data_IF_614787010923
#
_entry.id   IF_614787010923
#
_cell.length_a   1.000
_cell.length_b   1.000
_cell.length_c   1.000
_cell.angle_alpha   90.00
_cell.angle_beta   90.00
_cell.angle_gamma   90.00
#
_symmetry.space_group_name_H-M   'P 1'
#
loop_
_entity.id
_entity.type
_entity.pdbx_description
1 polymer ?
#
# COMPACT_ATOMS: atom_id res chain seq x y z
N UNK A 1 6.98 -1.98 -19.99
CA UNK A 1 6.82 -2.85 -18.60
C UNK A 1 7.07 -1.51 -17.43
N UNK A 2 6.16 -1.15 -16.77
CA UNK A 2 6.34 -0.17 -15.78
C UNK A 2 6.41 -1.31 -14.33
N UNK A 3 7.96 -1.28 -13.74
CA UNK A 3 8.02 -1.13 -12.71
C UNK A 3 7.42 0.01 -11.65
N UNK A 4 6.78 -0.28 -10.68
CA UNK A 4 6.01 0.56 -9.94
C UNK A 4 5.48 0.37 -8.23
N UNK A 5 5.44 0.88 -7.54
CA UNK A 5 4.98 0.74 -6.34
C UNK A 5 3.33 1.30 -5.96
N UNK A 6 2.61 -0.04 -5.60
CA UNK A 6 0.84 0.52 -5.56
C UNK A 6 1.29 0.49 -3.63
N UNK A 7 0.34 1.06 -3.20
CA UNK A 7 -0.16 0.67 -1.67
C UNK A 7 -1.33 1.22 -1.69
N UNK A 8 -2.46 0.40 -1.00
CA UNK A 8 -4.01 0.43 -0.85
C UNK A 8 -4.12 -0.40 0.49
N UNK A 9 -5.08 0.92 0.87
CA UNK A 9 -5.79 -0.13 2.29
C UNK A 9 -6.70 -1.19 1.96
N UNK A 10 -6.75 -2.42 2.71
CA UNK A 10 -7.69 -3.59 2.82
C UNK A 10 -9.21 -2.54 3.12
N UNK A 11 -9.57 -1.59 3.66
CA UNK A 11 -10.77 -1.17 3.85
C UNK A 11 -11.43 0.18 2.79
N UNK A 12 -10.48 0.32 1.75
CA UNK A 12 -10.58 1.35 1.04
C UNK A 12 -11.93 0.94 0.11
N UNK A 13 -12.70 1.45 -0.59
CA UNK A 13 -13.79 1.48 -1.38
C UNK A 13 -13.32 0.91 -2.86
N UNK A 14 -12.02 1.43 -3.14
CA UNK A 14 -11.43 0.86 -4.22
C UNK A 14 -10.75 -0.57 -4.19
N UNK A 15 -10.54 -0.68 -2.80
CA UNK A 15 -9.99 -2.53 -2.84
C UNK A 15 -10.72 -3.55 -3.57
N UNK A 16 -10.13 -4.30 -4.24
CA UNK A 16 -10.77 -5.90 -4.82
C UNK A 16 -9.77 -6.68 -4.48
N UNK A 17 -9.90 -7.60 -3.74
CA UNK A 17 -8.89 -8.07 -3.85
C UNK A 17 -8.52 -9.50 -5.13
N UNK A 18 -9.44 -9.77 -6.11
CA UNK A 18 -9.19 -10.42 -7.17
C UNK A 18 -8.53 -9.58 -8.25
N UNK A 19 -8.74 -8.05 -8.24
CA UNK A 19 -8.45 -7.35 -9.36
C UNK A 19 -6.23 -6.80 -8.53
N UNK A 20 -6.19 -6.73 -7.20
CA UNK A 20 -5.29 -6.95 -6.72
C UNK A 20 -4.35 -8.81 -6.55
N UNK A 21 -4.62 -9.56 -7.10
CA UNK A 21 -4.44 -10.92 -7.32
C UNK A 21 -3.66 -10.90 -8.31
N UNK A 22 -4.66 -10.19 -9.53
CA UNK A 22 -4.11 -9.75 -10.99
C UNK A 22 -2.73 -9.25 -11.15
N UNK A 23 -2.78 -8.12 -10.50
CA UNK A 23 -1.98 -7.29 -10.60
C UNK A 23 -0.64 -7.58 -9.44
N UNK A 24 -0.30 -8.74 -9.16
CA UNK A 24 1.03 -9.56 -7.98
C UNK A 24 1.15 -10.26 -9.11
N UNK A 25 0.76 -10.33 -10.52
CA UNK A 25 1.55 -10.92 -11.84
C UNK A 25 2.27 -10.26 -12.69
N UNK A 26 2.08 -8.84 -11.94
CA UNK A 26 2.38 -7.77 -12.99
C UNK A 26 4.25 -7.35 -12.70
N UNK A 27 4.42 -6.38 -13.10
CA UNK A 27 5.99 -6.03 -11.95
C UNK A 27 6.01 -4.61 -11.26
N UNK A 28 4.66 -4.39 -10.35
CA UNK A 28 4.42 -3.93 -9.59
C UNK A 28 4.90 -4.64 -8.05
N UNK A 29 4.85 -3.90 -7.59
CA UNK A 29 5.10 -4.25 -6.17
C UNK A 29 4.06 -3.75 -5.29
N UNK A 30 3.15 -4.25 -4.54
CA UNK A 30 2.26 -4.02 -3.83
C UNK A 30 1.95 -4.21 -2.52
N UNK A 31 1.79 -3.49 -1.82
CA UNK A 31 1.75 -3.17 -0.15
C UNK A 31 -0.05 -3.11 0.22
N UNK A 32 -0.48 -3.77 0.66
CA UNK A 32 -1.53 -3.31 0.90
C UNK A 32 -1.74 -3.66 2.76
N UNK A 33 -2.28 -2.69 2.96
CA UNK A 33 -2.24 -1.73 4.50
C UNK A 33 -3.33 -2.50 4.84
N UNK A 34 -3.57 -3.09 5.94
CA UNK A 34 -4.70 -3.84 6.77
C UNK A 34 -5.21 -2.47 7.57
N UNK A 35 -6.46 -2.89 7.68
CA UNK A 35 -7.54 -1.67 8.70
C UNK A 35 -7.52 -0.26 8.25
N UNK A 36 -7.23 -0.41 6.51
CA UNK A 36 -6.59 1.34 6.26
C UNK A 36 -7.54 1.51 5.19
N UNK A 37 -7.99 2.51 4.95
CA UNK A 37 -9.50 3.47 4.12
C UNK A 37 -8.18 4.08 2.75
N UNK A 38 -9.37 4.35 2.02
CA UNK A 38 -8.36 5.08 1.22
C UNK A 38 -7.32 6.19 1.48
N UNK A 39 -7.15 6.92 2.51
CA UNK A 39 -6.09 7.81 2.81
C UNK A 39 -5.33 7.11 3.49
N UNK A 40 -5.12 5.75 3.67
CA UNK A 40 -4.12 4.91 4.52
C UNK A 40 -4.48 4.78 5.90
N UNK A 41 -5.67 5.80 6.35
CA UNK A 41 -5.44 6.04 7.12
C UNK A 41 -6.32 4.19 8.19
N UNK A 42 -5.63 3.99 9.04
CA UNK A 42 -5.55 3.09 9.96
C UNK A 42 -6.32 3.20 11.12
N UNK A 43 -7.29 2.55 11.49
CA UNK A 43 -8.42 2.85 11.97
C UNK A 43 -9.17 3.82 11.96
N UNK A 44 -10.43 3.72 12.40
CA UNK A 44 -11.10 5.15 12.21
C UNK A 44 -10.96 6.54 13.32
N UNK A 45 -9.81 6.61 14.14
CA UNK A 45 -9.27 7.33 14.61
C UNK A 45 -8.00 7.51 15.49
N UNK A 46 -6.95 6.32 14.86
CA UNK A 46 -5.70 5.69 15.78
C UNK A 46 -4.52 6.50 14.77
N UNK A 47 -4.42 7.81 15.00
CA UNK A 47 -3.59 8.47 14.37
C UNK A 47 -2.04 7.92 13.94
N UNK A 48 -1.32 7.12 15.22
CA UNK A 48 -0.27 6.99 15.54
C UNK A 48 -0.03 5.49 14.60
N UNK A 49 -1.22 4.96 14.71
CA UNK A 49 -1.35 3.81 13.42
C UNK A 49 -1.23 3.76 12.00
N UNK A 50 -1.87 5.22 11.49
CA UNK A 50 -1.77 6.15 10.19
C UNK A 50 -0.07 6.23 9.66
N UNK A 51 0.62 7.19 11.16
CA UNK A 51 1.71 7.59 10.97
C UNK A 51 2.83 6.36 10.53
N UNK A 52 2.62 5.23 11.71
CA UNK A 52 3.58 4.30 11.74
C UNK A 52 3.42 3.57 10.13
N UNK A 53 2.19 3.47 9.36
CA UNK A 53 1.88 2.49 8.49
C UNK A 53 2.14 3.43 7.33
N UNK A 54 2.54 4.98 7.08
CA UNK A 54 3.15 5.76 6.26
C UNK A 54 4.67 5.49 6.22
N UNK A 55 5.15 5.91 7.48
CA UNK A 55 6.70 5.76 8.05
C UNK A 55 7.35 4.11 7.13
N UNK A 56 6.55 3.30 7.04
CA UNK A 56 6.87 1.90 6.89
C UNK A 56 6.91 2.01 5.30
N UNK A 57 5.68 2.82 4.76
CA UNK A 57 5.51 2.92 3.29
C UNK A 57 6.58 3.54 2.51
N UNK A 58 6.84 5.02 3.25
CA UNK A 58 7.87 5.63 2.67
C UNK A 58 9.72 4.61 3.00
N UNK A 59 9.61 3.92 4.19
CA UNK A 59 10.61 3.03 4.19
C UNK A 59 11.17 2.30 2.47
N UNK A 60 9.97 1.37 2.46
CA UNK A 60 9.98 0.57 1.29
C UNK A 60 10.30 1.47 0.28
N UNK A 61 9.41 2.43 0.37
CA UNK A 61 9.66 3.35 -0.79
C UNK A 61 10.76 3.56 -1.68
N UNK A 62 11.91 4.20 -0.41
CA UNK A 62 13.19 4.50 -0.40
C UNK A 62 14.03 2.73 -1.34
N UNK A 63 13.80 1.74 -0.89
CA UNK A 63 14.04 0.51 -1.01
C UNK A 63 13.52 0.27 -2.59
N UNK A 64 12.54 0.17 -2.82
CA UNK A 64 12.39 0.28 -4.33
C UNK A 64 13.04 1.00 -5.45
N UNK A 65 13.17 2.56 -5.20
CA UNK A 65 13.95 3.74 -5.91
C UNK A 65 14.95 3.63 -5.88
N UNK A 66 15.42 2.92 -4.73
CA UNK A 66 17.33 2.28 -5.15
C UNK A 66 17.74 1.52 -5.76
N UNK A 67 16.70 0.52 -6.13
CA UNK A 67 16.80 -0.64 -6.71
C UNK A 67 16.80 -0.91 -7.94
N UNK A 68 15.84 -0.05 -8.81
CA UNK A 68 15.59 0.94 -9.87
C UNK A 68 16.78 1.39 -10.50
#
# INVERSE_FOLDING_TARGET
NHEGFLVIGDKDHQYNADQVDQLYKTNLQIEVVKNANHSVNVGGYETENSIEAIAKIIGKLKEVVRTN
#
